data_IF_567635894319
#
_entry.id   IF_567635894319
#
_cell.length_a   1.000
_cell.length_b   1.000
_cell.length_c   1.000
_cell.angle_alpha   90.00
_cell.angle_beta   90.00
_cell.angle_gamma   90.00
#
_symmetry.space_group_name_H-M   'P 1'
#
loop_
_entity.id
_entity.type
_entity.pdbx_description
1 polymer ?
#
# COMPACT_ATOMS: atom_id res chain seq x y z
N UNK A 1 21.21 18.19 13.44
CA UNK A 1 21.36 17.50 12.19
C UNK A 1 20.42 18.17 11.09
N UNK A 2 20.94 18.13 9.83
CA UNK A 2 19.82 18.69 8.87
C UNK A 2 19.15 18.04 7.94
N UNK A 3 17.83 17.36 8.72
CA UNK A 3 16.60 16.83 8.25
C UNK A 3 16.07 16.68 6.56
N UNK A 4 16.63 17.73 5.82
CA UNK A 4 16.70 18.04 4.16
C UNK A 4 17.50 17.30 3.20
N UNK A 5 18.74 16.88 4.26
CA UNK A 5 19.61 15.71 3.52
C UNK A 5 19.73 14.06 3.72
N UNK A 6 17.80 14.21 4.34
CA UNK A 6 17.24 12.60 4.91
C UNK A 6 16.87 12.43 3.42
N UNK A 7 16.98 10.70 3.03
CA UNK A 7 16.55 10.10 1.72
C UNK A 7 15.14 9.96 1.93
N UNK A 8 14.40 9.83 0.66
CA UNK A 8 13.03 10.06 0.76
C UNK A 8 13.00 8.07 0.87
N UNK A 9 12.05 7.66 1.47
CA UNK A 9 11.64 6.27 1.83
C UNK A 9 11.34 5.71 0.42
N UNK A 10 11.39 4.37 -0.17
CA UNK A 10 10.89 3.87 -0.99
C UNK A 10 9.64 3.61 -0.86
N UNK A 11 8.46 3.36 -1.38
CA UNK A 11 7.50 2.57 -1.23
C UNK A 11 6.90 1.89 -2.56
N UNK A 12 5.63 1.14 -2.33
CA UNK A 12 5.14 0.67 -3.26
C UNK A 12 3.59 0.60 -2.77
N UNK A 13 2.76 0.63 -3.44
CA UNK A 13 1.13 0.29 -3.65
C UNK A 13 0.62 -0.19 -4.47
N UNK A 14 -0.32 -0.89 -4.28
CA UNK A 14 -1.43 -1.27 -5.67
C UNK A 14 -2.61 -1.77 -6.06
N UNK A 15 -3.22 -1.50 -6.76
CA UNK A 15 -4.81 -1.18 -7.00
C UNK A 15 -4.81 -2.60 -7.68
N UNK A 16 -5.49 -3.60 -6.65
CA UNK A 16 -6.14 -4.99 -7.51
C UNK A 16 -7.92 -4.94 -7.75
N UNK A 17 -7.48 -5.59 -8.70
CA UNK A 17 -8.82 -5.44 -9.47
C UNK A 17 -9.68 -6.81 -9.70
N UNK A 18 -10.80 -7.14 -9.73
CA UNK A 18 -11.39 -8.47 -9.52
C UNK A 18 -11.99 -8.46 -10.65
N UNK A 19 -12.77 -9.66 -11.09
CA UNK A 19 -13.42 -9.67 -12.70
C UNK A 19 -14.36 -8.59 -12.87
N UNK A 20 -15.04 -8.18 -11.66
CA UNK A 20 -15.87 -7.01 -12.14
C UNK A 20 -15.11 -5.62 -12.12
N UNK A 21 -14.07 -5.87 -11.87
CA UNK A 21 -13.20 -4.04 -12.02
C UNK A 21 -13.50 -3.52 -10.87
N UNK A 22 -13.79 -3.98 -9.85
CA UNK A 22 -14.09 -3.57 -8.46
C UNK A 22 -12.68 -3.91 -7.64
N UNK A 23 -12.29 -2.66 -6.50
CA UNK A 23 -10.64 -2.18 -6.10
C UNK A 23 -10.99 -2.69 -4.71
N UNK A 24 -9.84 -3.85 -4.06
CA UNK A 24 -9.60 -4.34 -3.05
C UNK A 24 -9.42 -3.12 -1.80
N UNK A 25 -10.11 -3.08 -1.04
CA UNK A 25 -9.56 -1.75 0.39
C UNK A 25 -9.43 -3.22 1.47
N UNK A 26 -8.35 -2.51 2.59
CA UNK A 26 -8.50 -3.21 3.58
C UNK A 26 -8.65 -1.69 4.67
N UNK A 27 -9.24 -2.34 5.97
CA UNK A 27 -9.39 -1.51 6.84
C UNK A 27 -8.28 -1.78 8.19
N UNK A 28 -7.22 -0.89 8.01
CA UNK A 28 -5.87 -1.11 9.40
C UNK A 28 -6.35 -1.07 10.80
N UNK A 29 -5.87 -2.17 11.28
CA UNK A 29 -6.27 -2.57 13.06
C UNK A 29 -5.94 -0.96 13.84
N UNK A 30 -5.14 0.09 13.08
CA UNK A 30 -4.09 0.87 13.97
C UNK A 30 -5.03 1.93 13.49
N UNK A 31 -6.22 2.40 12.67
CA UNK A 31 -6.98 3.07 12.47
C UNK A 31 -8.57 2.79 11.95
N UNK A 32 -9.29 2.72 13.50
CA UNK A 32 -10.14 2.14 13.48
C UNK A 32 -11.62 2.78 13.48
N UNK A 33 -11.39 3.93 12.28
CA UNK A 33 -12.20 4.76 11.54
C UNK A 33 -12.67 4.28 10.35
N UNK A 34 -14.03 4.74 9.83
CA UNK A 34 -14.52 4.48 8.44
C UNK A 34 -13.46 4.43 6.95
N UNK A 35 -12.65 4.51 7.33
CA UNK A 35 -11.64 5.22 6.38
C UNK A 35 -10.43 3.68 5.95
N UNK A 36 -10.68 3.57 4.60
CA UNK A 36 -10.26 2.11 4.03
C UNK A 36 -8.90 2.44 3.21
N UNK A 37 -8.07 1.36 3.07
CA UNK A 37 -6.77 1.80 2.00
C UNK A 37 -6.70 0.88 1.25
N UNK A 38 -5.85 1.06 0.01
CA UNK A 38 -5.26 -0.18 -0.90
C UNK A 38 -4.14 -0.77 -0.10
N UNK A 39 -3.66 -1.85 -0.72
CA UNK A 39 -1.93 -2.82 -0.18
C UNK A 39 -0.80 -1.60 -0.48
N UNK A 40 -0.55 -1.62 0.50
CA UNK A 40 1.16 -1.18 -0.07
C UNK A 40 1.74 -0.72 1.27
N UNK A 41 3.19 -0.74 1.06
CA UNK A 41 4.32 -1.07 1.94
C UNK A 41 5.82 -0.85 1.35
N UNK A 42 6.55 -0.32 2.27
CA UNK A 42 8.03 -0.37 2.18
C UNK A 42 8.93 -1.32 0.89
N UNK A 43 9.81 -0.57 0.47
CA UNK A 43 10.52 -1.62 -0.37
C UNK A 43 11.83 -1.71 0.31
N UNK A 44 12.44 -3.00 0.75
CA UNK A 44 13.11 -3.28 1.26
C UNK A 44 14.68 -3.51 0.80
N UNK A 45 15.88 -3.39 1.43
CA UNK A 45 17.51 -3.47 0.16
C UNK A 45 17.15 -4.60 -0.23
N UNK A 46 17.56 -4.16 -1.60
CA UNK A 46 17.98 -5.16 -2.58
C UNK A 46 16.43 -6.21 -3.66
N UNK A 47 15.36 -5.11 -3.20
CA UNK A 47 13.92 -5.19 -4.00
C UNK A 47 14.03 -4.22 -4.73
N UNK A 48 13.62 -4.75 -5.73
CA UNK A 48 12.71 -3.97 -7.32
C UNK A 48 11.37 -3.60 -6.77
N UNK A 49 10.80 -2.69 -7.37
CA UNK A 49 9.46 -2.27 -7.20
C UNK A 49 8.53 -3.58 -7.53
N UNK A 50 8.09 -4.16 -8.42
CA UNK A 50 7.17 -5.35 -8.22
C UNK A 50 7.86 -6.18 -7.46
N UNK A 51 8.83 -6.88 -6.96
CA UNK A 51 9.08 -7.47 -6.19
C UNK A 51 8.30 -7.15 -4.26
N UNK A 52 8.76 -6.03 -4.43
CA UNK A 52 8.29 -5.11 -3.32
C UNK A 52 7.10 -5.50 -3.06
N UNK A 53 6.05 -5.16 -4.29
CA UNK A 53 4.94 -4.76 -4.34
C UNK A 53 4.02 -6.07 -4.03
N UNK A 54 4.54 -6.95 -4.61
CA UNK A 54 3.86 -8.73 -4.65
C UNK A 54 4.57 -9.24 -3.35
N UNK A 55 5.28 -8.48 -2.37
CA UNK A 55 5.50 -9.09 -0.91
C UNK A 55 4.68 -8.61 0.09
N UNK A 56 4.63 -6.80 -0.18
CA UNK A 56 3.76 -6.43 0.25
C UNK A 56 2.30 -6.86 0.42
N UNK A 57 1.79 -6.78 -0.78
CA UNK A 57 0.43 -7.36 -0.98
C UNK A 57 0.31 -8.64 -0.38
N UNK A 58 0.81 -9.83 -0.75
CA UNK A 58 0.87 -11.24 0.20
C UNK A 58 0.69 -11.00 1.73
N UNK A 59 1.51 -10.22 2.53
CA UNK A 59 2.28 -10.10 3.90
C UNK A 59 0.55 -9.20 4.38
N UNK A 60 -0.27 -8.69 3.84
CA UNK A 60 -0.86 -7.93 4.34
C UNK A 60 -2.38 -8.77 4.16
N UNK A 61 -2.40 -9.64 2.74
CA UNK A 61 -3.95 -10.04 2.41
C UNK A 61 -3.64 -11.46 1.69
N UNK A 62 -2.53 -12.11 2.04
CA UNK A 62 -1.87 -13.17 1.25
C UNK A 62 -2.39 -13.62 -0.39
N UNK A 63 -2.78 -12.83 -0.94
CA UNK A 63 -3.28 -12.70 -2.42
C UNK A 63 -1.78 -12.70 -2.80
N UNK A 64 -1.44 -13.71 -4.19
CA UNK A 64 -0.26 -14.32 -5.08
C UNK A 64 -1.06 -14.11 -6.10
N UNK A 65 -2.19 -14.85 -6.66
CA UNK A 65 -2.86 -14.87 -7.66
C UNK A 65 -3.22 -13.27 -8.60
N UNK A 66 -2.23 -12.83 -9.39
CA UNK A 66 -2.46 -11.86 -9.78
C UNK A 66 -1.83 -11.40 -11.05
N UNK A 67 -1.64 -10.44 -11.79
CA UNK A 67 -1.45 -10.60 -13.20
C UNK A 67 -1.13 -8.51 -13.29
N UNK A 68 0.04 -8.30 -13.31
CA UNK A 68 0.03 -6.43 -13.30
C UNK A 68 -0.18 -6.44 -14.72
N UNK A 69 -1.18 -5.22 -15.12
CA UNK A 69 -1.17 -4.60 -15.72
C UNK A 69 -0.25 -3.55 -16.50
N UNK A 70 -0.58 -2.58 -15.60
CA UNK A 70 0.40 -1.30 -15.48
C UNK A 70 0.97 -0.96 -14.34
N UNK A 71 2.38 -0.05 -14.79
CA UNK A 71 2.82 0.10 -13.77
C UNK A 71 2.79 1.80 -14.18
N UNK A 72 2.20 2.32 -12.83
CA UNK A 72 1.90 3.82 -13.16
C UNK A 72 3.24 4.72 -13.29
N UNK A 73 2.96 5.55 -14.08
CA UNK A 73 4.45 6.17 -14.72
C UNK A 73 4.41 7.71 -13.26
N UNK A 74 3.45 7.98 -13.03
CA UNK A 74 3.80 9.15 -11.80
C UNK A 74 3.67 8.68 -10.67
N UNK A 75 5.01 9.06 -9.87
CA UNK A 75 5.29 8.68 -8.39
C UNK A 75 4.85 9.58 -7.37
N UNK A 76 3.83 8.97 -6.47
CA UNK A 76 3.88 10.18 -5.66
C UNK A 76 4.45 10.21 -4.37
N UNK A 77 4.96 11.36 -4.08
CA UNK A 77 5.78 11.97 -2.93
C UNK A 77 5.26 12.96 -1.95
N UNK A 78 5.55 12.68 -0.69
CA UNK A 78 5.28 13.39 0.36
C UNK A 78 6.68 13.49 1.11
N UNK A 79 6.46 14.49 2.30
CA UNK A 79 7.69 14.76 3.09
C UNK A 79 6.46 14.69 4.44
N UNK A 80 7.11 14.69 5.67
CA UNK A 80 6.93 14.23 6.71
C UNK A 80 6.78 15.65 7.27
N UNK A 81 5.84 16.01 7.94
CA UNK A 81 5.81 17.23 8.67
C UNK A 81 6.99 17.26 9.76
N UNK A 82 7.87 18.21 9.97
CA UNK A 82 9.10 18.31 10.79
C UNK A 82 9.09 18.13 11.44
N UNK A 83 7.90 17.92 12.43
CA UNK A 83 7.98 17.48 13.91
C UNK A 83 7.82 15.64 13.89
N UNK A 84 7.60 15.02 12.71
CA UNK A 84 7.90 13.90 12.71
C UNK A 84 9.13 12.86 12.14
N UNK A 85 9.58 14.22 11.55
CA UNK A 85 11.28 13.87 10.27
C UNK A 85 11.83 13.28 11.98
N UNK A 86 12.78 12.69 11.75
CA UNK A 86 14.25 11.86 13.02
C UNK A 86 13.19 10.96 14.16
N UNK A 87 11.64 11.26 13.93
CA UNK A 87 11.24 9.92 14.89
C UNK A 87 10.57 8.69 14.47
N UNK A 88 9.64 8.90 13.47
CA UNK A 88 8.92 7.78 12.57
C UNK A 88 9.87 6.97 10.98
N UNK A 89 9.73 5.77 11.21
CA UNK A 89 11.16 4.98 10.23
C UNK A 89 12.08 5.00 10.79
N UNK A 90 11.91 5.09 12.33
CA UNK A 90 13.69 5.19 13.09
C UNK A 90 14.47 6.24 12.28
N UNK A 91 13.84 7.63 12.32
CA UNK A 91 14.71 8.68 11.91
C UNK A 91 15.35 8.34 10.41
N UNK A 92 15.05 7.74 9.63
CA UNK A 92 15.97 7.65 8.70
C UNK A 92 15.55 8.36 7.40
N UNK A 93 14.71 9.08 7.43
CA UNK A 93 13.97 9.20 6.26
C UNK A 93 12.90 10.54 6.54
N UNK A 94 12.99 11.79 5.41
CA UNK A 94 12.19 12.97 5.23
C UNK A 94 10.65 12.64 5.45
N UNK A 95 10.74 11.52 4.27
CA UNK A 95 9.15 11.34 3.49
C UNK A 95 9.17 10.13 2.74
N UNK A 96 8.57 10.20 1.66
CA UNK A 96 8.01 8.72 1.18
C UNK A 96 7.99 8.98 -0.38
N UNK A 97 8.66 8.57 -1.19
CA UNK A 97 8.26 8.34 -2.46
C UNK A 97 7.45 7.11 -2.65
N UNK A 98 6.13 7.07 -3.58
CA UNK A 98 5.70 5.53 -3.45
C UNK A 98 5.47 5.56 -5.57
N UNK A 99 5.86 4.15 -5.90
CA UNK A 99 5.44 3.51 -7.00
C UNK A 99 4.36 2.69 -6.94
N UNK A 100 3.08 2.84 -8.21
CA UNK A 100 1.90 2.36 -8.00
C UNK A 100 1.89 1.76 -9.19
N UNK A 101 1.12 0.35 -8.84
CA UNK A 101 0.66 -0.81 -9.99
C UNK A 101 -0.70 -0.90 -9.74
N UNK A 102 -1.11 -1.38 -11.29
CA UNK A 102 -2.76 -1.77 -10.99
C UNK A 102 -2.60 -3.09 -11.97
N UNK A 103 -2.93 -4.29 -10.78
CA UNK A 103 -2.67 -5.76 -11.00
C UNK A 103 -4.50 -6.72 -10.89
N UNK A 104 -4.94 -7.62 -12.00
CA UNK A 104 -5.76 -7.87 -11.73
C UNK A 104 -5.38 -9.26 -11.39
N UNK A 105 -6.55 -9.76 -10.23
CA UNK A 105 -6.92 -10.71 -9.77
C UNK A 105 -7.48 -11.70 -10.48
N UNK A 106 -6.22 -12.96 -10.27
CA UNK A 106 -6.83 -14.20 -10.94
C UNK A 106 -7.80 -15.15 -10.14
N UNK A 107 -7.68 -15.01 -8.73
CA UNK A 107 -8.18 -16.32 -7.77
C UNK A 107 -9.14 -15.96 -7.48
N UNK A 108 -9.40 -16.38 -6.64
CA UNK A 108 -11.00 -16.34 -5.52
C UNK A 108 -11.10 -15.56 -4.94
N UNK A 109 -12.40 -15.26 -3.74
CA UNK A 109 -11.61 -14.74 -2.74
C UNK A 109 -11.71 -15.39 -1.40
N UNK A 110 -11.45 -16.86 -1.56
CA UNK A 110 -11.15 -17.61 -0.55
C UNK A 110 -9.41 -17.59 -0.76
N UNK A 111 -8.59 -17.62 -1.42
CA UNK A 111 -7.34 -16.76 -1.06
C UNK A 111 -6.93 -16.15 -0.37
N UNK A 112 -8.17 -14.90 -0.29
CA UNK A 112 -7.81 -13.69 0.51
C UNK A 112 -7.70 -13.87 1.99
N UNK A 113 -6.55 -14.03 2.88
CA UNK A 113 -6.59 -13.83 4.43
C UNK A 113 -5.93 -13.13 4.93
N UNK A 114 -6.62 -12.24 5.63
CA UNK A 114 -5.78 -11.26 6.69
C UNK A 114 -5.28 -11.53 7.75
N UNK A 115 -4.92 -12.90 8.53
CA UNK A 115 -4.61 -13.50 9.64
C UNK A 115 -3.13 -14.05 9.19
N UNK A 116 -2.35 -13.00 8.94
CA UNK A 116 -1.13 -13.38 8.39
C UNK A 116 -0.19 -13.47 9.58
N UNK A 117 1.27 -13.38 9.23
CA UNK A 117 2.23 -13.25 10.47
C UNK A 117 2.30 -12.24 11.26
N UNK A 118 1.86 -11.11 10.81
CA UNK A 118 2.04 -9.64 11.88
C UNK A 118 0.56 -8.95 10.13
N UNK A 119 -0.13 -8.98 11.40
CA UNK A 119 -1.78 -8.58 10.79
C UNK A 119 -1.85 -7.30 10.45
N UNK A 120 -2.04 -6.70 9.66
CA UNK A 120 -1.96 -5.19 9.38
C UNK A 120 -4.00 -4.74 9.44
N UNK A 121 -4.54 -5.52 8.58
CA UNK A 121 -5.63 -5.04 7.93
C UNK A 121 -7.24 -6.22 9.21
N UNK A 122 -7.99 -5.43 9.17
CA UNK A 122 -9.02 -6.18 10.35
C UNK A 122 -10.14 -6.86 9.43
N UNK A 123 -10.25 -6.43 8.35
CA UNK A 123 -11.26 -6.20 7.20
C UNK A 123 -10.96 -6.10 5.87
N UNK A 124 -11.47 -6.56 4.74
CA UNK A 124 -11.44 -6.07 3.58
C UNK A 124 -12.44 -6.20 3.05
N UNK A 125 -12.52 -5.24 1.85
CA UNK A 125 -13.57 -5.43 0.37
C UNK A 125 -13.78 -5.29 -0.68
N UNK A 126 -14.53 -5.82 -1.49
CA UNK A 126 -14.32 -4.75 -3.05
C UNK A 126 -15.71 -3.80 -3.17
N UNK A 127 -14.89 -2.91 -3.71
CA UNK A 127 -15.33 -1.67 -3.71
C UNK A 127 -15.62 -1.06 -5.41
N UNK A 128 -16.61 -0.14 -5.93
CA UNK A 128 -16.88 -0.01 -7.37
C UNK A 128 -15.33 1.35 -7.07
N UNK A 129 -14.47 2.19 -8.47
CA UNK A 129 -13.36 2.65 -8.28
C UNK A 129 -13.99 3.86 -7.79
N UNK A 130 -15.33 4.27 -8.67
CA UNK A 130 -15.52 5.68 -8.31
C UNK A 130 -16.10 5.89 -6.79
N UNK A 131 -16.46 4.80 -5.85
CA UNK A 131 -16.36 5.31 -4.49
C UNK A 131 -15.12 5.28 -3.69
N UNK A 132 -14.01 5.02 -4.46
CA UNK A 132 -12.41 5.17 -3.50
C UNK A 132 -12.24 6.37 -2.98
N UNK A 133 -12.77 7.81 -3.64
CA UNK A 133 -12.43 8.92 -2.89
C UNK A 133 -12.89 9.31 -1.47
N UNK A 134 -13.87 8.57 -1.21
CA UNK A 134 -15.07 8.60 -0.07
C UNK A 134 -14.53 7.84 1.15
N UNK A 135 -14.03 6.61 0.61
CA UNK A 135 -13.35 5.40 1.43
C UNK A 135 -12.16 5.68 1.94
N UNK A 136 -11.28 5.97 1.52
CA UNK A 136 -9.49 5.66 1.14
C UNK A 136 -9.41 6.52 2.15
N UNK A 137 -8.08 6.44 3.16
CA UNK A 137 -7.08 7.66 4.27
C UNK A 137 -6.81 8.12 3.07
N UNK A 138 -6.63 9.50 3.59
CA UNK A 138 -5.96 10.36 2.52
C UNK A 138 -4.13 10.60 2.98
N UNK A 139 -3.59 10.51 2.29
CA UNK A 139 -2.60 10.54 1.97
C UNK A 139 -1.26 11.82 2.04
N UNK A 140 -2.30 13.25 2.33
CA UNK A 140 -1.84 14.21 2.18
C UNK A 140 -0.66 14.18 3.29
#
# INVERSE_FOLDING_TARGET
>A
MNTQKLPMRKGVGVIVLNKNNHVFVGKRKDNPGDKWQMPQGGVDKGENFVEAMKRELYEETSIKSIKIIKELEKNYEYELPKNLVGIIWKGRFRGQKQKWFIAKFLGQDSEINLETKNPEFIEWKWIEPQKLPDVIVDFK
#
